data_IF_883937871286
#
_entry.id   IF_883937871286
#
_cell.length_a   1.000
_cell.length_b   1.000
_cell.length_c   1.000
_cell.angle_alpha   90.00
_cell.angle_beta   90.00
_cell.angle_gamma   90.00
#
_symmetry.space_group_name_H-M   'P 1'
#
loop_
_entity.id
_entity.type
_entity.pdbx_description
1 polymer ?
#
# COMPACT_ATOMS: atom_id res chain seq x y z
N UNK A 1 -7.28 -0.21 -36.13
CA UNK A 1 -7.40 -2.08 -36.15
C UNK A 1 -6.86 -2.54 -34.98
N UNK A 2 -8.11 -3.05 -34.38
CA UNK A 2 -8.06 -3.99 -33.11
C UNK A 2 -6.44 -5.03 -32.85
N UNK A 3 -6.03 -4.73 -32.84
CA UNK A 3 -5.13 -5.91 -32.38
C UNK A 3 -4.82 -6.48 -31.36
N UNK A 4 -5.35 -7.32 -30.87
CA UNK A 4 -5.26 -7.81 -29.32
C UNK A 4 -4.05 -8.96 -29.44
N UNK A 5 -3.47 -9.51 -30.18
CA UNK A 5 -2.36 -10.13 -30.41
C UNK A 5 -0.77 -9.21 -30.11
N UNK A 6 -1.08 -8.26 -30.60
CA UNK A 6 0.01 -7.07 -30.74
C UNK A 6 0.17 -6.73 -29.32
N UNK A 7 -1.04 -6.77 -28.76
CA UNK A 7 -1.59 -6.17 -27.42
C UNK A 7 -0.40 -7.27 -26.36
N UNK A 8 -0.96 -8.01 -26.44
CA UNK A 8 -0.35 -9.24 -25.68
C UNK A 8 1.19 -9.53 -25.87
N UNK A 9 1.40 -9.29 -27.02
CA UNK A 9 3.00 -9.18 -27.30
C UNK A 9 3.38 -8.42 -26.87
N UNK A 10 2.99 -6.58 -26.59
CA UNK A 10 3.73 -5.72 -26.21
C UNK A 10 3.53 -5.99 -24.60
N UNK A 11 2.65 -6.58 -23.68
CA UNK A 11 2.49 -6.91 -22.47
C UNK A 11 3.26 -7.70 -22.07
N UNK A 12 3.84 -8.86 -22.81
CA UNK A 12 4.73 -9.81 -22.59
C UNK A 12 6.33 -9.40 -23.02
N UNK A 13 6.49 -8.51 -23.78
CA UNK A 13 7.70 -7.43 -23.73
C UNK A 13 7.73 -6.52 -22.75
N UNK A 14 7.11 -5.93 -22.40
CA UNK A 14 7.16 -5.14 -20.89
C UNK A 14 7.32 -6.12 -19.43
N UNK A 15 6.68 -7.40 -19.62
CA UNK A 15 7.14 -8.30 -18.52
C UNK A 15 8.33 -8.70 -18.73
N UNK A 16 9.01 -9.32 -20.01
CA UNK A 16 10.15 -9.35 -20.10
C UNK A 16 11.28 -8.46 -19.59
N UNK A 17 11.01 -7.25 -19.89
CA UNK A 17 12.18 -6.24 -19.91
C UNK A 17 12.75 -6.15 -18.22
N UNK A 18 10.94 -6.04 -17.66
CA UNK A 18 10.85 -5.94 -16.19
C UNK A 18 11.75 -6.68 -15.19
N UNK A 19 11.34 -8.12 -16.26
CA UNK A 19 12.35 -9.50 -15.12
C UNK A 19 13.83 -9.24 -15.65
N UNK A 20 14.21 -8.67 -16.89
CA UNK A 20 15.55 -8.51 -17.00
C UNK A 20 15.87 -7.10 -16.15
N UNK A 21 15.63 -7.02 -15.00
CA UNK A 21 15.83 -5.64 -14.14
C UNK A 21 15.71 -4.35 -14.76
N UNK A 22 15.13 -3.90 -15.86
CA UNK A 22 14.84 -2.90 -16.20
C UNK A 22 13.47 -2.00 -14.86
N UNK A 23 14.11 -0.83 -14.61
CA UNK A 23 12.77 -0.21 -13.58
C UNK A 23 11.68 0.05 -15.12
N UNK A 24 10.46 -0.15 -14.20
CA UNK A 24 8.86 -0.31 -14.65
C UNK A 24 8.12 1.05 -15.29
N UNK A 25 9.04 2.19 -14.74
CA UNK A 25 9.06 3.27 -15.63
C UNK A 25 9.94 3.36 -17.39
N UNK A 26 10.65 2.79 -17.39
CA UNK A 26 11.24 2.72 -18.49
C UNK A 26 10.82 1.77 -19.30
N UNK A 27 10.68 0.10 -19.05
CA UNK A 27 9.86 -1.14 -19.54
C UNK A 27 8.61 -0.23 -20.46
N UNK A 28 7.74 0.20 -19.33
CA UNK A 28 6.75 0.43 -19.94
C UNK A 28 6.83 1.95 -20.96
N UNK A 29 8.01 2.64 -20.99
CA UNK A 29 8.25 3.48 -21.68
C UNK A 29 8.43 3.21 -23.20
N UNK A 30 8.95 2.49 -23.02
CA UNK A 30 10.16 1.52 -23.92
C UNK A 30 8.91 1.00 -24.80
N UNK A 31 7.90 0.19 -24.29
CA UNK A 31 6.72 -0.77 -24.41
C UNK A 31 5.75 0.72 -25.56
N UNK A 32 5.59 1.33 -24.84
CA UNK A 32 5.21 2.83 -25.54
C UNK A 32 5.30 2.97 -26.12
N UNK A 33 6.85 3.58 -26.47
CA UNK A 33 7.23 3.99 -27.65
C UNK A 33 7.45 2.83 -28.92
N UNK A 34 8.10 1.62 -28.92
CA UNK A 34 7.65 0.52 -29.51
C UNK A 34 6.47 0.38 -30.17
N UNK A 35 5.32 0.72 -29.16
CA UNK A 35 4.33 0.29 -29.90
C UNK A 35 3.58 1.05 -30.75
N UNK A 36 4.23 2.46 -30.51
CA UNK A 36 4.02 4.12 -31.10
C UNK A 36 4.66 3.78 -32.72
N UNK A 37 5.84 3.24 -32.64
CA UNK A 37 6.72 3.43 -33.88
C UNK A 37 6.17 2.17 -34.81
N UNK A 38 5.76 1.08 -34.17
CA UNK A 38 5.28 0.03 -35.18
C UNK A 38 3.79 0.15 -35.70
N UNK A 39 3.47 0.44 -34.71
CA UNK A 39 1.37 0.58 -35.26
C UNK A 39 0.83 2.28 -36.03
N UNK A 40 2.12 2.83 -35.83
CA UNK A 40 1.39 4.43 -35.92
C UNK A 40 2.67 5.53 -36.73
N UNK A 41 3.65 5.00 -36.70
CA UNK A 41 5.37 5.59 -37.18
C UNK A 41 5.13 6.82 -35.97
N UNK A 42 6.36 7.37 -36.74
CA UNK A 42 7.45 7.93 -35.80
C UNK A 42 5.92 9.23 -35.34
N UNK A 43 5.22 10.05 -35.82
CA UNK A 43 4.79 11.25 -35.79
C UNK A 43 3.71 10.73 -34.36
N UNK A 44 2.92 9.91 -33.88
CA UNK A 44 2.84 9.65 -32.80
C UNK A 44 3.36 9.87 -31.89
N UNK A 45 4.89 9.95 -31.72
CA UNK A 45 5.70 10.17 -30.89
C UNK A 45 5.81 11.60 -29.85
N UNK A 46 4.98 12.59 -31.01
CA UNK A 46 4.94 13.99 -31.51
C UNK A 46 4.20 13.91 -29.83
N UNK A 47 2.76 13.63 -29.66
CA UNK A 47 1.92 13.18 -28.59
C UNK A 47 2.47 12.87 -27.29
N UNK A 48 3.87 12.42 -27.17
CA UNK A 48 4.45 12.23 -25.72
C UNK A 48 4.68 13.76 -25.07
N UNK A 49 5.17 14.75 -25.77
CA UNK A 49 5.43 16.07 -25.08
C UNK A 49 3.87 16.67 -24.36
N UNK A 50 2.70 16.17 -25.04
CA UNK A 50 1.60 16.84 -24.54
C UNK A 50 1.00 16.09 -23.78
N UNK A 51 1.26 14.70 -23.76
CA UNK A 51 0.99 13.79 -22.53
C UNK A 51 1.78 14.30 -21.51
N UNK A 52 3.09 14.22 -21.05
CA UNK A 52 3.85 14.72 -20.25
C UNK A 52 3.50 15.93 -19.68
N UNK A 53 3.21 17.03 -20.24
CA UNK A 53 2.65 18.23 -19.71
C UNK A 53 1.17 18.15 -19.47
N UNK A 54 0.25 17.50 -19.72
CA UNK A 54 -0.87 16.80 -18.71
C UNK A 54 -0.93 16.27 -17.83
N UNK A 55 0.29 15.17 -17.63
CA UNK A 55 0.55 14.75 -16.43
C UNK A 55 1.30 15.80 -15.04
N UNK A 56 1.99 16.31 -15.89
CA UNK A 56 2.97 17.25 -14.49
C UNK A 56 2.26 18.60 -14.53
N UNK A 57 1.08 19.25 -15.32
CA UNK A 57 -0.15 19.96 -14.32
C UNK A 57 -1.31 19.33 -14.14
N UNK A 58 -1.67 18.18 -13.26
CA UNK A 58 -2.07 17.41 -13.03
C UNK A 58 -1.94 18.06 -11.32
N UNK A 59 -2.92 18.99 -10.68
CA UNK A 59 -2.83 19.47 -9.38
C UNK A 59 -2.87 18.05 -8.74
N UNK A 60 -3.74 16.92 -8.85
CA UNK A 60 -3.91 16.24 -8.10
C UNK A 60 -2.36 15.04 -7.75
N UNK A 61 -1.54 14.87 -8.96
CA UNK A 61 -0.06 14.60 -8.45
C UNK A 61 0.53 15.52 -7.58
N UNK A 62 0.66 16.48 -7.64
CA UNK A 62 1.12 17.52 -6.10
C UNK A 62 0.77 16.70 -4.92
N UNK A 63 0.20 16.10 -4.74
CA UNK A 63 -0.33 15.17 -3.49
C UNK A 63 0.15 14.04 -3.33
N UNK A 64 1.33 13.62 -4.19
CA UNK A 64 1.98 12.28 -4.07
C UNK A 64 3.47 13.02 -2.72
N UNK A 65 3.84 14.25 -4.08
CA UNK A 65 5.15 14.46 -2.77
C UNK A 65 4.82 15.22 -1.08
N UNK A 66 3.89 15.53 -1.29
CA UNK A 66 3.06 16.14 0.31
C UNK A 66 2.81 15.18 1.18
N UNK A 67 2.02 14.12 0.98
CA UNK A 67 2.34 12.63 1.84
C UNK A 67 3.42 11.76 1.76
N UNK A 68 4.38 11.92 0.69
CA UNK A 68 5.24 11.75 1.32
C UNK A 68 6.37 12.37 1.95
N UNK A 69 6.04 13.69 1.73
CA UNK A 69 7.09 14.50 2.82
C UNK A 69 6.34 14.63 4.83
N UNK A 70 5.61 14.40 4.27
CA UNK A 70 4.64 14.19 5.57
C UNK A 70 4.92 12.94 6.47
N UNK A 71 4.82 11.70 5.49
CA UNK A 71 5.50 10.45 5.97
C UNK A 71 7.18 10.49 6.70
N UNK A 72 7.62 10.85 5.42
CA UNK A 72 9.36 11.00 5.90
C UNK A 72 9.45 12.19 7.42
N UNK A 73 8.76 13.43 7.42
CA UNK A 73 8.85 13.89 8.82
C UNK A 73 8.69 13.15 9.52
N UNK A 74 7.57 12.35 9.94
CA UNK A 74 7.22 12.05 11.12
C UNK A 74 7.58 10.40 11.36
N UNK A 75 8.15 10.11 10.26
CA UNK A 75 9.24 8.60 10.14
C UNK A 75 10.37 9.30 11.33
N UNK A 76 10.90 10.41 10.83
CA UNK A 76 12.23 11.14 11.52
C UNK A 76 11.74 11.88 13.14
N UNK A 77 10.15 12.18 13.04
CA UNK A 77 10.10 13.08 14.34
C UNK A 77 10.69 12.03 15.75
N UNK A 78 11.20 10.98 15.81
CA UNK A 78 11.30 10.31 17.27
C UNK A 78 10.04 9.71 17.77
N UNK A 79 9.23 9.70 17.37
CA UNK A 79 7.59 9.43 17.91
C UNK A 79 7.68 7.60 18.14
N UNK A 80 8.47 6.98 17.19
CA UNK A 80 8.20 5.48 16.95
C UNK A 80 8.27 5.00 17.66
N UNK A 81 9.41 5.06 18.87
CA UNK A 81 9.69 4.09 19.80
C UNK A 81 8.75 4.45 21.31
N UNK A 82 8.31 5.74 21.46
CA UNK A 82 7.26 6.05 23.03
C UNK A 82 5.88 5.52 21.96
N UNK A 83 5.78 5.39 20.68
CA UNK A 83 4.07 4.73 20.28
C UNK A 83 4.38 3.40 20.64
N UNK A 84 5.61 2.78 20.46
CA UNK A 84 5.41 1.14 20.33
C UNK A 84 5.15 0.89 21.50
N UNK A 85 6.23 1.62 22.60
CA UNK A 85 6.18 0.93 24.39
C UNK A 85 4.36 1.27 24.44
N UNK A 86 4.30 2.31 24.52
CA UNK A 86 2.72 3.02 24.58
C UNK A 86 1.34 1.53 24.22
N UNK A 87 1.47 1.25 23.05
CA UNK A 87 0.60 0.05 22.37
C UNK A 87 1.10 -1.53 23.08
N UNK A 88 2.16 -1.72 23.76
CA UNK A 88 2.73 -2.56 24.31
C UNK A 88 1.90 -2.55 25.94
N UNK A 89 1.92 -1.28 26.05
CA UNK A 89 1.76 -1.30 27.57
C UNK A 89 -0.15 -1.68 27.80
N UNK A 90 -0.69 -1.82 26.34
CA UNK A 90 -2.12 -1.79 25.96
C UNK A 90 -2.44 -3.38 25.64
N UNK A 91 -1.73 -3.67 24.54
CA UNK A 91 -1.68 -5.19 23.47
C UNK A 91 -1.09 -6.25 24.22
N UNK A 92 -0.26 -5.99 25.04
CA UNK A 92 0.51 -7.11 25.56
C UNK A 92 -0.08 -7.88 26.26
N UNK A 93 -1.59 -7.82 27.33
CA UNK A 93 -2.18 -8.53 27.57
C UNK A 93 -3.01 -9.39 26.62
N UNK A 94 -3.48 -9.26 25.25
CA UNK A 94 -3.99 -10.50 24.69
C UNK A 94 -3.23 -11.54 24.75
N UNK A 95 -3.65 -12.77 24.22
CA UNK A 95 -2.78 -13.95 24.65
C UNK A 95 -1.88 -13.69 22.99
N UNK A 96 -0.50 -13.72 23.02
CA UNK A 96 0.05 -13.36 21.98
C UNK A 96 0.95 -12.14 22.36
N UNK A 97 0.81 -11.34 23.24
CA UNK A 97 1.69 -10.18 23.66
C UNK A 97 1.83 -9.10 22.78
N UNK A 98 3.10 -9.02 22.70
CA UNK A 98 4.11 -8.40 21.90
C UNK A 98 3.91 -8.69 19.98
N UNK A 99 3.64 -9.88 20.01
CA UNK A 99 2.73 -9.88 18.88
C UNK A 99 1.67 -9.16 18.25
N UNK A 100 0.86 -8.94 18.99
CA UNK A 100 -0.28 -8.02 18.95
C UNK A 100 0.00 -6.37 19.06
N UNK A 101 1.19 -6.09 19.46
CA UNK A 101 1.82 -4.58 19.28
C UNK A 101 2.36 -4.13 18.24
N UNK A 102 3.12 -5.61 17.35
CA UNK A 102 3.35 -5.16 16.46
C UNK A 102 2.89 -4.79 14.80
N UNK A 103 1.60 -5.44 15.41
CA UNK A 103 0.35 -5.15 14.48
C UNK A 103 -0.14 -3.84 14.57
N UNK A 104 -0.49 -3.52 16.00
CA UNK A 104 -1.63 -2.37 16.33
C UNK A 104 0.08 -1.01 16.02
N UNK A 105 1.08 -1.48 15.83
CA UNK A 105 2.33 -0.65 15.86
C UNK A 105 2.44 0.33 14.09
N UNK A 106 1.90 -0.99 13.49
CA UNK A 106 1.82 -1.12 12.00
C UNK A 106 0.91 -0.22 11.52
N UNK A 107 -0.32 -0.98 12.48
CA UNK A 107 -1.25 0.15 11.56
C UNK A 107 -1.81 1.10 12.03
N UNK A 108 -1.24 2.04 13.45
CA UNK A 108 -0.76 3.29 13.35
C UNK A 108 0.14 3.68 12.72
N UNK A 109 1.13 3.31 12.36
CA UNK A 109 2.35 3.87 11.96
C UNK A 109 2.15 3.97 10.60
N UNK A 110 1.09 2.97 9.77
CA UNK A 110 0.66 3.22 8.38
C UNK A 110 -0.13 4.37 8.17
N UNK A 111 -0.97 4.49 9.21
CA UNK A 111 -1.77 5.95 9.38
C UNK A 111 -1.78 7.13 9.25
N UNK A 112 -0.08 7.20 8.89
CA UNK A 112 1.20 8.14 9.47
C UNK A 112 1.76 8.40 7.59
N UNK A 113 2.58 6.92 7.68
CA UNK A 113 3.74 6.83 6.72
C UNK A 113 3.21 6.84 4.91
N UNK A 114 1.93 5.92 5.18
CA UNK A 114 1.32 5.48 3.63
C UNK A 114 2.06 4.49 2.99
N UNK A 115 2.86 3.94 3.71
CA UNK A 115 4.09 3.28 3.10
C UNK A 115 4.23 1.69 3.93
N UNK A 116 4.38 0.47 3.08
CA UNK A 116 4.51 -0.65 3.78
C UNK A 116 6.12 -0.76 4.21
N UNK A 117 6.95 -0.54 2.85
CA UNK A 117 8.13 -1.03 3.00
C UNK A 117 8.72 0.11 4.47
N UNK A 118 8.56 1.42 4.46
CA UNK A 118 8.92 2.39 5.41
C UNK A 118 8.60 1.93 6.58
N UNK A 119 7.42 1.29 7.10
CA UNK A 119 6.44 0.57 8.38
C UNK A 119 7.65 -0.57 8.57
N UNK A 120 7.48 -1.48 7.74
CA UNK A 120 8.61 -2.62 7.75
C UNK A 120 9.51 -2.91 8.33
N UNK A 121 10.81 -1.73 7.70
CA UNK A 121 11.56 -1.41 8.27
C UNK A 121 11.74 -0.44 9.83
N UNK A 122 10.84 0.83 9.79
CA UNK A 122 10.75 1.19 10.99
C UNK A 122 10.19 0.53 12.05
N UNK A 123 8.93 -0.07 12.11
CA UNK A 123 8.27 -1.41 12.98
C UNK A 123 9.26 -2.05 13.42
N UNK A 124 10.15 -2.56 12.02
CA UNK A 124 10.78 -3.81 12.45
C UNK A 124 12.14 -3.52 12.84
N UNK A 125 12.65 -2.77 13.20
CA UNK A 125 13.85 -2.20 14.10
C UNK A 125 13.42 -2.24 15.46
N UNK A 126 12.49 -1.55 15.97
CA UNK A 126 11.76 -0.91 16.96
C UNK A 126 11.65 -2.27 17.71
N UNK A 127 10.72 -3.49 16.90
CA UNK A 127 10.13 -4.55 17.60
C UNK A 127 11.36 -5.33 17.63
N UNK A 128 12.20 -5.95 16.61
CA UNK A 128 13.17 -6.88 17.27
C UNK A 128 13.66 -6.40 18.01
N UNK A 129 14.55 -5.17 18.45
CA UNK A 129 15.38 -5.11 19.63
C UNK A 129 14.36 -5.31 20.95
N UNK A 130 13.14 -5.21 21.16
CA UNK A 130 12.37 -5.67 22.27
C UNK A 130 12.37 -7.40 22.15
N UNK A 131 11.95 -7.96 20.75
CA UNK A 131 11.98 -9.33 20.92
C UNK A 131 13.95 -10.12 21.43
N UNK A 132 14.69 -9.49 21.56
CA UNK A 132 16.06 -10.33 21.58
C UNK A 132 16.46 -10.65 22.66
N UNK A 133 15.30 -10.37 23.51
CA UNK A 133 15.43 -10.69 25.15
C UNK A 133 14.44 -11.62 25.52
N UNK A 134 13.72 -11.86 24.91
CA UNK A 134 12.48 -12.61 25.34
C UNK A 134 12.15 -14.11 24.49
N UNK A 135 11.36 -14.94 25.17
CA UNK A 135 11.36 -16.38 24.65
C UNK A 135 10.00 -16.55 23.59
N UNK A 136 9.77 -15.56 22.66
CA UNK A 136 8.99 -15.67 21.23
C UNK A 136 9.91 -16.55 20.12
N UNK A 137 8.23 -17.26 19.70
CA UNK A 137 8.94 -18.05 17.99
C UNK A 137 9.23 -17.17 16.73
N UNK A 138 10.37 -17.09 17.15
CA UNK A 138 11.13 -16.48 15.69
C UNK A 138 10.24 -16.00 14.46
N UNK A 139 9.75 -17.04 13.78
CA UNK A 139 9.11 -16.73 12.64
C UNK A 139 8.05 -16.49 12.51
N UNK A 140 7.19 -16.73 13.98
CA UNK A 140 6.01 -15.41 13.84
C UNK A 140 5.97 -14.09 13.99
N UNK A 141 7.05 -14.06 15.13
CA UNK A 141 7.89 -12.29 14.86
C UNK A 141 8.11 -11.64 13.73
N UNK A 142 8.54 -12.16 12.85
CA UNK A 142 8.70 -11.90 11.62
C UNK A 142 7.65 -11.83 11.07
N UNK A 143 7.21 -12.53 10.55
CA UNK A 143 5.73 -12.92 10.17
C UNK A 143 4.79 -11.64 10.80
N UNK A 144 4.39 -11.50 11.75
CA UNK A 144 3.66 -10.47 12.27
C UNK A 144 3.97 -8.98 12.24
N UNK A 145 5.59 -8.79 11.65
CA UNK A 145 6.15 -7.17 11.55
C UNK A 145 5.61 -7.45 9.86
N UNK A 146 6.32 -8.24 8.94
CA UNK A 146 5.77 -8.10 7.77
C UNK A 146 4.36 -7.98 6.78
N UNK A 147 3.39 -8.78 7.73
CA UNK A 147 1.95 -8.91 8.02
C UNK A 147 1.43 -7.84 7.99
N UNK A 148 1.90 -6.73 9.00
CA UNK A 148 1.64 -5.66 10.16
C UNK A 148 1.51 -4.43 9.12
N UNK A 149 3.22 -5.06 8.62
CA UNK A 149 3.76 -3.48 7.49
C UNK A 149 2.75 -3.77 6.41
N UNK A 150 1.75 -4.22 5.71
CA UNK A 150 1.06 -4.03 4.45
C UNK A 150 0.15 -3.11 4.67
N UNK A 151 -0.38 -2.86 5.84
CA UNK A 151 -1.68 -1.85 6.38
C UNK A 151 -1.32 -0.73 6.18
N UNK A 152 0.33 -0.38 5.71
CA UNK A 152 0.83 0.62 4.98
C UNK A 152 0.59 1.39 4.12
N UNK A 153 -0.60 0.40 2.92
CA UNK A 153 -1.34 0.82 1.76
C UNK A 153 -2.15 1.25 1.26
N UNK A 154 -3.32 0.34 2.93
CA UNK A 154 -4.47 0.02 2.92
C UNK A 154 -5.17 0.87 3.80
N UNK A 155 -4.66 1.58 5.06
CA UNK A 155 -5.11 2.75 6.33
C UNK A 155 -4.88 3.68 5.21
N UNK A 156 -5.76 4.72 5.15
CA UNK A 156 -5.50 5.89 4.53
C UNK A 156 -4.07 6.63 5.53
N UNK A 157 -3.55 7.76 4.74
CA UNK A 157 -3.38 8.18 3.83
C UNK A 157 -2.41 7.09 3.30
N UNK A 158 -2.92 6.83 1.53
CA UNK A 158 -1.98 5.60 0.93
C UNK A 158 -1.56 6.58 -0.62
N UNK A 159 -0.54 6.63 -0.44
CA UNK A 159 0.26 6.99 -1.88
C UNK A 159 -0.07 5.99 -2.56
N UNK A 160 -0.68 4.40 -2.85
CA UNK A 160 -1.11 3.93 -3.54
C UNK A 160 -2.65 3.98 -4.21
N UNK A 161 -3.62 4.31 -3.28
CA UNK A 161 -4.37 4.96 -3.80
C UNK A 161 -4.76 6.12 -4.27
N UNK A 162 -3.76 7.00 -3.82
CA UNK A 162 -3.56 8.28 -4.58
C UNK A 162 -3.40 7.89 -6.32
N UNK A 163 -2.40 7.09 -6.50
CA UNK A 163 -1.43 6.84 -7.45
C UNK A 163 -3.29 6.28 -8.49
N UNK A 164 -3.54 5.40 -7.68
CA UNK A 164 -5.37 4.67 -8.34
C UNK A 164 -5.91 5.80 -9.30
N UNK A 165 -6.37 6.26 -7.63
CA UNK A 165 -7.25 7.89 -8.25
C UNK A 165 -6.82 8.63 -9.00
N UNK A 166 -5.90 8.97 -9.05
CA UNK A 166 -5.46 9.40 -10.39
C UNK A 166 -5.12 8.72 -11.61
N UNK A 167 -5.29 7.80 -11.93
CA UNK A 167 -5.33 6.54 -13.17
C UNK A 167 -6.63 6.62 -13.34
N UNK A 168 -7.44 6.20 -12.76
CA UNK A 168 -8.89 5.97 -12.80
C UNK A 168 -9.74 7.31 -12.81
N UNK A 169 -9.64 8.47 -12.68
CA UNK A 169 -9.93 9.73 -11.92
C UNK A 169 -11.25 9.32 -11.42
N UNK A 170 -10.99 8.50 -9.70
CA UNK A 170 -11.45 7.95 -9.07
C UNK A 170 -11.34 9.08 -7.69
N UNK A 171 -12.45 9.63 -7.03
CA UNK A 171 -12.30 10.30 -6.02
C UNK A 171 -11.05 9.72 -5.05
N UNK A 172 -9.96 10.54 -4.98
CA UNK A 172 -9.32 9.88 -3.49
C UNK A 172 -10.26 10.17 -1.88
N UNK A 173 -10.84 10.88 -1.68
CA UNK A 173 -11.50 10.68 -0.57
C UNK A 173 -12.34 10.04 -0.24
N UNK A 174 -13.27 9.40 -1.71
CA UNK A 174 -14.09 8.11 -0.90
C UNK A 174 -12.49 7.08 -1.10
N UNK A 175 -12.14 6.72 -1.94
CA UNK A 175 -10.94 5.81 -1.63
C UNK A 175 -10.40 6.07 -0.29
N UNK A 176 -9.56 6.89 0.17
CA UNK A 176 -9.56 6.40 2.01
C UNK A 176 -10.73 6.57 2.24
N UNK A 177 -12.04 6.94 2.45
CA UNK A 177 -13.09 6.21 3.59
C UNK A 177 -13.49 4.64 3.38
N UNK A 178 -13.03 4.04 1.77
CA UNK A 178 -13.52 2.54 1.49
C UNK A 178 -12.07 1.95 2.16
N UNK A 179 -10.92 2.68 1.87
CA UNK A 179 -9.66 1.58 2.86
C UNK A 179 -9.74 1.27 4.36
N UNK A 180 -10.94 2.37 5.03
CA UNK A 180 -10.75 2.47 6.78
C UNK A 180 -11.34 1.11 6.92
N UNK A 181 -12.54 0.41 6.82
CA UNK A 181 -12.73 -0.62 7.42
C UNK A 181 -12.32 -1.98 7.22
N UNK A 182 -12.32 -2.18 5.64
CA UNK A 182 -11.22 -3.14 5.31
C UNK A 182 -9.97 -3.23 6.02
N UNK A 183 -9.30 -1.50 6.16
CA UNK A 183 -7.92 -2.10 6.83
C UNK A 183 -8.28 -2.22 8.65
N UNK A 184 -9.15 -2.17 9.50
CA UNK A 184 -9.22 -1.94 10.37
C UNK A 184 -9.97 -3.62 10.51
N UNK A 185 -10.74 -3.96 9.81
CA UNK A 185 -10.85 -5.63 9.55
C UNK A 185 -10.00 -6.79 9.46
N UNK A 186 -8.92 -6.17 8.52
CA UNK A 186 -8.00 -6.92 8.13
C UNK A 186 -7.06 -6.85 9.56
N UNK A 187 -6.17 -5.99 9.89
CA UNK A 187 -5.80 -5.60 11.74
C UNK A 187 -6.38 -6.45 12.22
N UNK A 188 -7.58 -6.37 12.59
CA UNK A 188 -8.24 -7.50 13.43
C UNK A 188 -8.28 -8.53 13.27
N UNK A 189 -8.59 -9.26 12.49
CA UNK A 189 -7.83 -10.42 11.88
C UNK A 189 -6.68 -10.88 11.74
N UNK A 190 -5.66 -9.95 11.18
CA UNK A 190 -4.15 -10.48 11.66
C UNK A 190 -4.08 -11.13 12.88
N UNK A 191 -4.76 -9.94 14.15
CA UNK A 191 -4.62 -10.20 15.70
C UNK A 191 -5.54 -11.19 16.26
N UNK A 192 -6.88 -11.28 15.37
CA UNK A 192 -6.95 -12.77 15.62
C UNK A 192 -6.05 -14.48 15.45
N UNK A 193 -5.84 -13.98 14.53
CA UNK A 193 -4.83 -15.21 13.50
C UNK A 193 -3.36 -15.47 15.22
N UNK A 194 -2.72 -14.51 15.23
CA UNK A 194 -2.41 -14.62 16.59
C UNK A 194 -2.56 -15.24 17.90
N UNK A 195 -3.98 -14.40 18.53
CA UNK A 195 -4.77 -15.08 19.30
C UNK A 195 -4.67 -16.73 18.98
N UNK A 196 -5.59 -17.03 18.11
CA UNK A 196 -6.06 -18.33 17.88
C UNK A 196 -4.60 -19.27 18.08
N UNK A 197 -3.70 -18.81 17.23
CA UNK A 197 -2.10 -20.00 16.99
C UNK A 197 -1.81 -19.58 18.29
N UNK A 198 -1.71 -18.49 19.06
CA UNK A 198 -1.05 -18.64 20.64
C UNK A 198 -1.70 -19.46 21.79
N UNK A 199 -3.19 -19.85 21.78
CA UNK A 199 -4.26 -20.63 22.60
C UNK A 199 -4.03 -22.04 21.73
N UNK A 200 -3.84 -22.64 20.62
CA UNK A 200 -4.11 -23.20 20.33
C UNK A 200 -2.70 -24.14 20.84
N UNK A 201 -1.38 -22.99 20.42
CA UNK A 201 0.15 -23.48 21.43
C UNK A 201 0.78 -22.47 21.92
N UNK A 202 0.86 -22.29 23.07
CA UNK A 202 1.33 -21.55 23.91
C UNK A 202 2.41 -21.12 24.01
N UNK A 203 3.44 -22.15 23.76
CA UNK A 203 4.76 -21.77 23.37
C UNK A 203 5.36 -21.07 22.64
N UNK A 204 4.16 -20.58 21.27
CA UNK A 204 4.98 -19.13 20.40
C UNK A 204 4.95 -18.31 21.18
N UNK A 205 4.38 -17.71 22.09
CA UNK A 205 4.32 -16.52 22.87
C UNK A 205 5.20 -16.61 24.02
N UNK A 206 5.94 -15.70 24.57
CA UNK A 206 6.20 -15.50 26.10
C UNK A 206 4.83 -14.31 26.81
N UNK A 207 4.54 -15.23 27.96
CA UNK A 207 3.70 -14.58 29.23
C UNK A 207 4.06 -13.50 29.44
N UNK A 208 3.53 -12.28 29.47
CA UNK A 208 3.72 -11.18 29.77
C UNK A 208 3.25 -10.72 31.60
N UNK A 209 4.25 -11.09 32.30
CA UNK A 209 3.97 -11.09 33.95
C UNK A 209 3.90 -10.03 34.17
N UNK A 210 4.29 -8.53 33.55
CA UNK A 210 4.63 -7.39 34.40
C UNK A 210 4.03 -6.16 33.40
N UNK A 211 2.84 -5.65 33.54
CA UNK A 211 2.78 -4.44 33.16
C UNK A 211 2.19 -3.41 33.85
N UNK A 212 2.90 -2.21 33.22
CA UNK A 212 2.74 -0.97 34.28
C UNK A 212 1.62 -0.68 35.00
N UNK A 213 1.69 0.12 36.31
CA UNK A 213 -0.08 0.54 36.65
C UNK A 213 -0.75 1.86 35.59
N UNK A 214 -2.27 1.17 35.80
CA UNK A 214 -2.78 2.04 35.13
C UNK A 214 -2.73 3.46 34.60
N UNK A 215 -2.05 4.32 36.01
CA UNK A 215 -2.09 5.39 35.73
C UNK A 215 -0.74 5.82 35.34
N UNK A 216 0.31 4.80 34.87
CA UNK A 216 1.29 5.45 33.76
C UNK A 216 0.90 5.00 32.68
N UNK A 217 0.34 3.67 32.36
CA UNK A 217 -0.41 3.73 30.77
C UNK A 217 -1.43 4.42 30.65
N UNK A 218 -2.20 5.04 31.25
CA UNK A 218 -3.14 6.05 30.81
C UNK A 218 -2.34 7.70 30.45
N UNK A 219 -0.83 7.51 31.18
CA UNK A 219 -0.30 8.94 30.54
C UNK A 219 1.03 8.57 29.61
N UNK A 220 1.33 7.21 29.31
CA UNK A 220 1.83 7.10 28.58
C UNK A 220 0.78 7.25 26.58
N UNK A 221 -0.47 7.02 26.72
CA UNK A 221 -1.40 7.36 25.58
C UNK A 221 -0.98 8.44 25.19
N UNK A 222 -0.50 10.07 25.91
CA UNK A 222 -0.56 10.76 25.44
C UNK A 222 0.91 10.81 24.37
N UNK A 223 1.35 9.91 23.79
CA UNK A 223 2.60 9.52 22.79
C UNK A 223 1.69 9.39 21.49
N UNK A 224 0.66 8.74 21.43
CA UNK A 224 0.01 8.21 20.23
C UNK A 224 -1.08 9.60 19.92
N UNK A 225 -1.39 10.73 20.49
CA UNK A 225 -1.93 11.93 20.53
C UNK A 225 -1.56 12.46 19.54
N UNK A 226 0.01 12.47 19.04
CA UNK A 226 0.11 13.44 17.99
C UNK A 226 -0.04 12.79 16.44
N UNK A 227 0.44 12.00 16.38
CA UNK A 227 -0.20 11.01 15.30
C UNK A 227 -0.82 10.47 14.70
N UNK A 228 -1.92 10.39 15.89
CA UNK A 228 -3.29 10.33 15.65
C UNK A 228 -4.05 11.46 15.30
N UNK A 229 -3.51 12.63 15.75
CA UNK A 229 -4.11 14.09 16.11
C UNK A 229 -3.77 14.20 14.25
N UNK A 230 -2.68 14.35 14.00
CA UNK A 230 -2.42 14.60 12.62
C UNK A 230 -3.79 13.87 11.51
N UNK A 231 -3.46 12.49 11.38
CA UNK A 231 -4.29 11.89 11.12
C UNK A 231 -5.56 11.92 11.17
N UNK A 232 -6.27 12.67 12.54
CA UNK A 232 -7.70 13.46 12.26
C UNK A 232 -8.14 14.22 11.62
N UNK A 233 -6.77 15.21 11.77
CA UNK A 233 -7.09 16.66 11.86
C UNK A 233 -7.20 16.39 9.51
N UNK A 234 -6.36 15.36 9.14
CA UNK A 234 -6.06 15.75 7.71
C UNK A 234 -6.91 14.94 6.76
N UNK A 235 -7.24 13.70 7.55
CA UNK A 235 -8.45 13.07 7.13
C UNK A 235 -10.23 13.58 7.12
N UNK A 236 -10.11 13.97 9.00
CA UNK A 236 -11.73 15.29 9.19
C UNK A 236 -11.33 15.89 8.22
N UNK A 237 -10.67 16.96 7.90
CA UNK A 237 -10.50 18.12 6.73
C UNK A 237 -11.08 17.78 5.42
N UNK A 238 -10.40 16.64 4.95
CA UNK A 238 -11.29 15.74 3.75
C UNK A 238 -12.40 15.48 3.37
N UNK A 239 -12.55 14.43 4.53
CA UNK A 239 -14.38 13.70 4.98
C UNK A 239 -15.26 14.93 5.38
N UNK A 240 -14.51 15.95 6.00
CA UNK A 240 -15.69 17.51 5.98
C UNK A 240 -16.10 17.98 4.65
N UNK A 241 -15.12 17.74 3.55
CA UNK A 241 -15.05 19.02 2.25
C UNK A 241 -14.50 20.30 2.83
N UNK A 242 -13.72 20.36 3.77
CA UNK A 242 -12.88 21.65 4.30
C UNK A 242 -11.52 21.77 3.21
N UNK A 243 -10.96 20.57 3.04
CA UNK A 243 -9.85 20.70 2.02
C UNK A 243 -10.05 19.38 1.07
N UNK A 244 -9.05 19.74 -0.22
CA UNK A 244 -8.87 18.93 -1.05
C UNK A 244 -7.92 17.95 -0.68
N UNK A 245 -7.59 16.97 -0.93
CA UNK A 245 -6.52 15.77 -0.24
C UNK A 245 -5.04 16.30 -0.18
N UNK A 246 -4.55 17.24 -1.38
CA UNK A 246 -3.31 18.22 -1.74
C UNK A 246 -3.44 19.12 -0.61
N UNK A 247 -4.79 19.96 -0.42
CA UNK A 247 -4.62 20.86 0.87
C UNK A 247 -3.87 20.44 1.62
N UNK A 248 -5.08 19.39 2.60
CA UNK A 248 -5.25 18.42 3.55
C UNK A 248 -3.24 17.70 4.12
N UNK A 249 -2.82 17.69 2.81
CA UNK A 249 -1.57 17.50 2.98
C UNK A 249 -0.40 18.01 3.46
N UNK A 250 -0.55 19.48 2.62
CA UNK A 250 0.04 20.60 3.02
C UNK A 250 0.22 21.10 4.61
N UNK A 251 -1.16 21.04 4.73
CA UNK A 251 -1.26 21.19 6.74
C UNK A 251 -0.88 20.12 7.19
N UNK A 252 -0.96 18.80 6.78
CA UNK A 252 -0.41 17.44 7.62
C UNK A 252 1.01 17.69 7.50
N UNK A 253 1.66 18.41 6.17
CA UNK A 253 2.78 18.46 7.02
C UNK A 253 3.54 19.81 7.81
N UNK A 254 2.91 20.66 8.06
CA UNK A 254 3.20 21.69 8.70
C UNK A 254 2.99 21.12 10.36
N UNK A 255 1.90 20.57 10.29
CA UNK A 255 1.71 19.66 11.54
C UNK A 255 2.94 18.93 12.39
N UNK A 256 3.33 18.06 10.73
CA UNK A 256 4.37 17.00 11.19
C UNK A 256 5.86 17.67 11.54
N UNK A 257 6.04 19.22 10.99
CA UNK A 257 7.23 20.12 11.08
C UNK A 257 6.78 20.46 12.72
N UNK A 258 6.13 21.11 12.91
CA UNK A 258 5.15 21.58 14.38
C UNK A 258 5.89 20.54 15.50
N UNK A 259 5.34 18.95 15.07
CA UNK A 259 5.71 17.92 16.07
C UNK A 259 7.13 17.64 16.13
N UNK A 260 8.07 17.30 15.14
CA UNK A 260 9.17 17.46 14.83
C UNK A 260 10.00 18.08 15.56
N UNK A 261 9.39 19.84 15.52
CA UNK A 261 9.90 21.00 16.46
C UNK A 261 9.54 20.79 17.79
N UNK A 262 8.63 20.25 18.42
CA UNK A 262 8.18 20.09 20.00
C UNK A 262 8.85 18.97 20.28
N UNK A 263 8.92 17.79 19.45
CA UNK A 263 10.04 16.18 19.98
C UNK A 263 11.70 16.99 19.96
N UNK A 264 11.90 18.18 19.37
CA UNK A 264 13.35 18.63 19.34
C UNK A 264 14.44 17.36 18.44
N UNK A 265 13.49 16.79 17.25
CA UNK A 265 14.11 16.40 16.34
C UNK A 265 14.35 17.39 15.47
N UNK A 266 13.99 18.80 15.09
CA UNK A 266 14.40 18.99 13.68
C UNK A 266 15.78 19.76 13.87
N UNK A 267 16.35 19.11 12.95
CA UNK A 267 17.84 19.61 12.20
C UNK A 267 18.06 19.63 11.27
N UNK A 268 19.03 20.36 10.29
CA UNK A 268 19.71 20.54 9.04
C UNK A 268 19.20 19.20 8.73
N UNK A 269 20.15 18.46 9.04
CA UNK A 269 20.46 17.25 8.47
C UNK A 269 19.59 16.00 8.42
N UNK A 270 18.26 16.20 9.68
CA UNK A 270 16.95 15.71 9.32
C UNK A 270 16.16 15.84 8.51
N UNK A 271 15.93 17.49 7.67
CA UNK A 271 15.16 17.94 7.11
C UNK A 271 15.70 17.89 5.12
N UNK A 272 16.97 17.77 5.64
CA UNK A 272 17.69 17.90 4.25
C UNK A 272 17.32 15.77 3.66
N UNK A 273 17.78 14.94 5.30
CA UNK A 273 17.37 13.74 4.79
C UNK A 273 15.60 13.50 4.07
N UNK A 274 15.06 14.21 4.59
CA UNK A 274 13.44 13.78 4.45
C UNK A 274 12.85 14.76 2.95
N UNK A 275 13.87 15.75 3.10
CA UNK A 275 13.70 16.77 1.51
C UNK A 275 14.41 15.49 0.48
N UNK A 276 15.38 14.92 0.41
CA UNK A 276 15.93 13.80 -0.81
C UNK A 276 15.42 12.44 -0.55
N UNK A 277 14.75 12.06 0.89
CA UNK A 277 14.08 11.02 0.43
C UNK A 277 12.57 10.88 -0.43
N UNK A 278 12.07 12.34 0.16
CA UNK A 278 10.35 12.74 -0.66
C UNK A 278 10.70 13.24 -2.34
N UNK A 279 12.15 13.65 -2.46
CA UNK A 279 12.55 14.03 -3.81
C UNK A 279 12.38 12.37 -4.49
N UNK A 280 13.43 11.80 -4.42
CA UNK A 280 13.90 10.56 -4.81
C UNK A 280 12.37 9.91 -4.95
N UNK A 281 11.15 9.47 -4.00
CA UNK A 281 10.46 8.92 -4.19
C UNK A 281 9.46 9.45 -4.75
N UNK A 282 9.25 10.94 -4.64
CA UNK A 282 8.19 11.29 -5.70
C UNK A 282 8.96 11.67 -7.32
N UNK A 283 9.76 11.56 -7.50
CA UNK A 283 10.38 11.81 -8.63
C UNK A 283 10.43 10.10 -9.50
N UNK A 284 10.35 9.27 -8.97
CA UNK A 284 10.34 7.88 -9.87
C UNK A 284 8.89 7.51 -9.66
N UNK A 285 7.58 8.03 -8.76
CA UNK A 285 6.55 7.56 -9.27
C UNK A 285 6.08 8.44 -9.86
N UNK A 286 6.53 9.71 -9.96
CA UNK A 286 6.18 10.55 -11.34
C UNK A 286 6.05 9.77 -12.47
N UNK A 287 7.24 9.52 -12.57
CA UNK A 287 8.45 9.08 -13.82
C UNK A 287 7.79 8.04 -14.30
N UNK A 288 6.77 6.92 -13.21
CA UNK A 288 6.11 5.80 -13.55
C UNK A 288 4.70 6.30 -13.86
N UNK A 289 3.97 7.05 -13.34
CA UNK A 289 2.92 7.47 -13.97
C UNK A 289 2.83 8.07 -15.70
N UNK A 290 4.29 8.81 -15.38
CA UNK A 290 4.51 9.62 -16.73
C UNK A 290 4.05 8.73 -18.10
N UNK A 291 5.19 7.38 -17.86
CA UNK A 291 5.15 6.07 -18.63
C UNK A 291 3.84 5.25 -19.01
N UNK A 292 3.39 5.46 -17.95
CA UNK A 292 1.66 4.56 -17.74
C UNK A 292 0.57 5.36 -18.43
N UNK A 293 0.69 6.70 -18.54
CA UNK A 293 -0.08 7.11 -18.98
C UNK A 293 0.18 7.80 -20.76
N UNK A 294 1.41 7.83 -20.88
CA UNK A 294 1.92 7.17 -22.60
C UNK A 294 1.63 6.24 -22.91
N UNK A 295 1.80 5.06 -21.80
CA UNK A 295 1.39 3.73 -22.53
C UNK A 295 -0.49 3.48 -22.76
N UNK A 296 -0.90 3.77 -21.79
CA UNK A 296 -2.14 3.90 -21.69
C UNK A 296 -3.01 4.39 -22.82
N UNK A 297 -2.34 5.53 -23.36
CA UNK A 297 -2.70 6.35 -24.85
C UNK A 297 -2.82 5.71 -25.84
N UNK A 298 -1.20 4.65 -25.82
CA UNK A 298 -1.01 3.77 -27.17
C UNK A 298 -1.91 2.85 -27.46
N UNK A 299 -2.66 2.31 -25.65
CA UNK A 299 -2.87 0.79 -25.73
C UNK A 299 -4.56 1.03 -26.17
N UNK A 300 -4.93 2.45 -25.55
CA UNK A 300 -5.68 2.61 -26.01
C UNK A 300 -6.45 3.26 -27.61
N UNK A 301 -5.52 3.92 -28.52
CA UNK A 301 -5.16 4.15 -29.72
C UNK A 301 -5.77 2.78 -30.43
N UNK A 302 -4.95 1.48 -29.84
CA UNK A 302 -4.95 0.21 -30.41
C UNK A 302 -6.17 -0.22 -30.18
N UNK A 303 -7.04 0.25 -29.31
CA UNK A 303 -8.84 -0.60 -29.19
C UNK A 303 -8.70 -1.26 -28.22
N UNK A 304 -7.41 -1.78 -27.63
CA UNK A 304 -6.66 -2.77 -26.94
C UNK A 304 -8.17 -3.14 -25.55
N UNK A 305 -8.89 -1.56 -25.02
CA UNK A 305 -9.86 -1.80 -24.00
C UNK A 305 -11.39 -2.33 -24.74
N UNK A 306 -11.68 -1.82 -25.94
CA UNK A 306 -12.79 -2.48 -26.94
C UNK A 306 -12.93 -3.78 -26.82
N UNK A 307 -11.33 -4.52 -27.18
CA UNK A 307 -11.50 -5.73 -27.29
C UNK A 307 -11.10 -6.71 -26.22
N UNK A 308 -10.91 -6.03 -25.55
CA UNK A 308 -10.97 -6.95 -24.11
C UNK A 308 -12.57 -6.93 -23.71
N UNK A 309 -13.27 -5.50 -23.69
CA UNK A 309 -14.46 -5.83 -23.22
C UNK A 309 -15.25 -6.70 -23.61
N UNK A 310 -15.31 -7.01 -25.46
CA UNK A 310 -15.87 -8.17 -26.41
C UNK A 310 -15.51 -9.26 -26.18
N UNK A 311 -14.21 -9.53 -25.66
CA UNK A 311 -13.97 -10.78 -25.03
C UNK A 311 -14.68 -12.01 -24.46
N UNK A 312 -14.68 -10.32 -22.94
CA UNK A 312 -15.55 -10.94 -21.78
C UNK A 312 -16.74 -11.22 -21.95
N UNK A 313 -17.96 -10.26 -23.06
CA UNK A 313 -19.11 -10.34 -23.28
C UNK A 313 -19.19 -12.18 -24.35
N UNK A 314 -18.25 -12.22 -25.02
CA UNK A 314 -18.21 -13.06 -26.06
C UNK A 314 -17.88 -14.49 -24.85
N UNK A 315 -17.11 -14.43 -24.14
CA UNK A 315 -17.00 -15.69 -22.98
C UNK A 315 -18.38 -15.51 -21.87
N UNK A 316 -18.84 -14.88 -22.16
CA UNK A 316 -20.56 -14.59 -21.09
C UNK A 316 -19.56 -14.64 -19.66
N UNK A 317 -18.59 -14.02 -18.91
CA UNK A 317 -18.55 -13.69 -17.49
C UNK A 317 -19.03 -12.99 -16.92
N UNK A 318 -19.62 -12.96 -15.44
CA UNK A 318 -20.28 -12.10 -14.93
C UNK A 318 -18.98 -11.48 -13.96
N UNK A 319 -19.66 -10.28 -13.86
CA UNK A 319 -18.19 -9.50 -12.00
C UNK A 319 -17.93 -10.51 -11.49
N UNK A 320 -18.51 -11.36 -10.91
CA UNK A 320 -17.91 -12.48 -9.70
C UNK A 320 -16.70 -13.10 -10.25
N UNK A 321 -17.10 -13.92 -11.60
CA UNK A 321 -16.03 -14.83 -12.42
C UNK A 321 -15.06 -13.95 -12.64
N UNK A 322 -14.88 -12.64 -13.08
CA UNK A 322 -13.64 -11.68 -13.55
C UNK A 322 -12.85 -11.38 -12.56
N UNK A 323 -13.59 -10.82 -11.07
CA UNK A 323 -13.02 -10.83 -10.07
C UNK A 323 -12.19 -12.14 -9.44
N UNK A 324 -12.51 -13.19 -9.62
CA UNK A 324 -11.91 -14.40 -9.23
C UNK A 324 -11.11 -14.49 -10.17
N UNK A 325 -10.66 -14.31 -11.49
CA UNK A 325 -9.81 -14.58 -13.03
C UNK A 325 -8.44 -14.01 -12.40
N UNK A 326 -9.07 -12.26 -11.64
CA UNK A 326 -8.03 -11.60 -11.42
C UNK A 326 -7.80 -11.32 -9.93
N UNK A 327 -8.49 -12.60 -9.18
CA UNK A 327 -7.17 -12.47 -7.90
C UNK A 327 -6.07 -13.90 -8.50
N UNK A 328 -6.65 -14.32 -9.47
CA UNK A 328 -5.49 -15.27 -9.83
C UNK A 328 -4.23 -14.83 -10.73
N UNK A 329 -4.96 -13.99 -11.12
CA UNK A 329 -4.06 -12.92 -12.66
C UNK A 329 -2.78 -12.29 -11.44
N UNK A 330 -3.47 -11.27 -10.30
CA UNK A 330 -2.53 -10.76 -9.30
C UNK A 330 -2.34 -11.29 -8.48
N UNK A 331 -2.13 -12.64 -7.89
CA UNK A 331 -1.64 -13.54 -6.88
C UNK A 331 -0.10 -14.03 -7.45
N UNK A 332 -0.36 -14.38 -8.82
CA UNK A 332 0.86 -14.69 -9.79
C UNK A 332 1.39 -13.56 -9.98
N UNK A 333 1.06 -12.43 -10.14
CA UNK A 333 1.88 -11.45 -10.86
C UNK A 333 2.85 -11.18 -10.08
N UNK A 334 1.97 -10.78 -8.75
CA UNK A 334 2.40 -10.13 -7.25
C UNK A 334 4.08 -11.12 -6.57
N UNK A 335 4.02 -12.58 -7.40
CA UNK A 335 5.12 -13.23 -6.93
C UNK A 335 6.35 -12.64 -8.11
N UNK A 336 6.10 -11.78 -8.84
CA UNK A 336 7.04 -11.20 -9.18
C UNK A 336 7.46 -9.74 -9.35
N UNK A 337 6.34 -9.02 -9.77
CA UNK A 337 6.45 -7.45 -10.02
C UNK A 337 6.22 -6.95 -8.19
N UNK A 338 6.62 -5.69 -8.10
CA UNK A 338 6.56 -4.55 -7.08
C UNK A 338 5.14 -4.63 -7.13
N UNK A 339 4.57 -3.67 -6.22
CA UNK A 339 2.97 -3.32 -6.16
C UNK A 339 2.62 -2.49 -7.26
N UNK A 340 3.35 -0.80 -7.33
CA UNK A 340 3.35 -0.22 -8.25
C UNK A 340 3.25 -0.27 -9.60
N UNK A 341 4.27 -1.33 -10.02
CA UNK A 341 4.49 -1.51 -11.36
C UNK A 341 3.17 -2.55 -11.37
N UNK A 342 2.77 -3.70 -10.60
CA UNK A 342 1.50 -4.28 -10.99
C UNK A 342 0.25 -3.46 -10.89
N UNK A 343 -0.18 -2.43 -10.50
CA UNK A 343 -0.89 -1.34 -10.07
C UNK A 343 -1.18 -0.86 -11.67
N UNK A 344 -0.14 -0.56 -12.02
CA UNK A 344 0.17 0.72 -13.07
C UNK A 344 0.16 0.11 -14.31
N UNK A 345 0.62 -0.98 -14.46
CA UNK A 345 1.06 -2.14 -15.77
C UNK A 345 -0.61 -2.54 -16.18
N UNK A 346 -1.33 -2.67 -15.31
CA UNK A 346 -2.66 -3.39 -15.73
C UNK A 346 -4.33 -2.96 -15.68
N UNK A 347 -4.09 -1.26 -14.57
CA UNK A 347 -4.95 -0.08 -14.27
C UNK A 347 -5.83 -0.14 -16.45
N UNK A 348 -4.62 -0.07 -17.20
CA UNK A 348 -5.20 0.54 -18.17
C UNK A 348 -5.95 -0.57 -19.55
N UNK A 349 -5.60 -1.81 -18.48
CA UNK A 349 -6.08 -2.63 -19.18
C UNK A 349 -7.27 -3.21 -18.51
N UNK A 350 -7.74 -3.52 -17.68
CA UNK A 350 -8.16 -4.29 -16.84
C UNK A 350 -9.59 -2.63 -16.70
N UNK A 351 -9.72 -1.82 -16.48
CA UNK A 351 -9.95 -0.98 -15.52
C UNK A 351 -11.50 -0.48 -16.80
N UNK A 352 -11.00 -0.49 -17.90
CA UNK A 352 -12.38 -0.48 -18.96
C UNK A 352 -13.32 -1.98 -19.06
N UNK A 353 -12.77 -3.40 -18.76
CA UNK A 353 -13.62 -4.26 -18.42
C UNK A 353 -14.19 -4.70 -17.11
N UNK A 354 -13.80 -3.61 -15.81
CA UNK A 354 -14.18 -3.58 -14.70
C UNK A 354 -15.78 -2.34 -14.81
N UNK A 355 -15.13 -1.32 -15.71
CA UNK A 355 -16.63 -0.24 -15.88
C UNK A 355 -17.44 -1.34 -16.81
N UNK A 356 -17.30 -2.18 -17.76
CA UNK A 356 -17.81 -2.85 -18.95
C UNK A 356 -18.87 -3.49 -17.78
N UNK A 357 -18.41 -4.27 -16.73
CA UNK A 357 -18.96 -5.76 -15.82
C UNK A 357 -20.04 -4.39 -14.79
N UNK A 358 -20.27 -3.24 -14.71
CA UNK A 358 -20.49 -2.52 -13.74
C UNK A 358 -20.47 -2.39 -12.55
N UNK A 359 -18.89 -3.27 -12.33
CA UNK A 359 -18.06 -3.16 -11.28
C UNK A 359 -17.86 -1.99 -10.58
N UNK A 360 -18.28 -1.01 -9.05
CA UNK A 360 -17.79 0.01 -8.93
C UNK A 360 -16.41 0.25 -8.67
N UNK A 361 -15.48 1.70 -9.29
CA UNK A 361 -13.99 1.79 -9.17
C UNK A 361 -13.14 2.02 -7.66
N UNK A 362 -14.11 2.68 -6.79
CA UNK A 362 -14.14 2.58 -5.15
C UNK A 362 -13.71 1.08 -5.09
N UNK A 363 -14.79 0.10 -4.99
CA UNK A 363 -14.52 -0.70 -4.42
C UNK A 363 -13.13 -1.98 -5.52
N UNK A 364 -13.42 -1.60 -6.23
CA UNK A 364 -11.94 -2.16 -7.46
C UNK A 364 -10.48 -1.52 -6.71
N UNK A 365 -10.49 -0.70 -6.42
CA UNK A 365 -9.45 0.11 -6.09
C UNK A 365 -8.98 -0.66 -4.62
N UNK A 366 -9.75 -0.59 -3.62
CA UNK A 366 -9.50 -1.75 -2.65
C UNK A 366 -9.56 -2.95 -2.83
N UNK A 367 -9.88 -3.45 -3.47
CA UNK A 367 -9.49 -4.91 -3.83
C UNK A 367 -7.87 -5.10 -4.44
N UNK A 368 -7.84 -4.51 -5.07
CA UNK A 368 -6.59 -4.44 -6.12
C UNK A 368 -5.71 -4.14 -5.01
N UNK A 369 -5.83 -2.73 -4.28
CA UNK A 369 -4.76 -2.40 -3.09
C UNK A 369 -4.79 -3.68 -2.30
N UNK A 370 -5.56 -4.14 -1.69
CA UNK A 370 -5.54 -5.71 -0.70
C UNK A 370 -5.06 -6.59 -1.63
N UNK A 371 -4.49 -7.05 -3.12
CA UNK A 371 -4.13 -7.29 -3.86
C UNK A 371 -2.50 -7.52 -4.12
N UNK A 372 -2.67 -6.64 -3.50
CA UNK A 372 -1.35 -5.77 -3.65
C UNK A 372 -0.39 -5.60 -2.25
N UNK A 373 -1.05 -6.12 -1.41
CA UNK A 373 -0.69 -6.31 -0.09
C UNK A 373 -0.24 -7.79 -0.14
N UNK A 374 -0.84 -8.35 -0.07
CA UNK A 374 -0.51 -9.92 -0.76
C UNK A 374 0.18 -10.07 -1.53
N UNK A 375 0.35 -9.53 -2.41
CA UNK A 375 2.00 -9.58 -3.53
C UNK A 375 3.32 -9.21 -2.45
N UNK A 376 3.05 -8.06 -1.58
CA UNK A 376 4.58 -7.67 -0.41
C UNK A 376 4.96 -8.68 0.52
N UNK A 377 3.43 -9.57 0.45
CA UNK A 377 3.75 -10.82 2.05
C UNK A 377 4.14 -12.49 0.81
N UNK A 378 3.93 -12.44 -0.28
CA UNK A 378 3.50 -13.88 -1.09
C UNK A 378 5.09 -14.23 -1.50
N UNK A 379 5.87 -15.06 -1.26
CA UNK A 379 6.61 -15.78 -1.62
C UNK A 379 6.66 -15.74 -3.56
N UNK A 380 7.64 -16.18 -4.18
CA UNK A 380 9.30 -16.14 -4.08
C UNK A 380 9.65 -14.47 -3.67
N UNK A 381 9.04 -13.50 -4.21
CA UNK A 381 9.86 -12.29 -3.90
C UNK A 381 9.41 -11.38 -2.57
N UNK A 382 7.91 -11.02 -2.70
CA UNK A 382 7.15 -11.00 -1.24
C UNK A 382 8.43 -9.57 -0.67
N UNK A 383 8.43 -8.51 -1.22
CA UNK A 383 9.49 -7.28 -0.83
C UNK A 383 9.36 -6.94 0.81
N UNK A 384 8.14 -6.95 1.67
CA UNK A 384 8.07 -6.84 3.13
C UNK A 384 9.37 -8.08 3.63
N UNK A 385 9.03 -9.02 3.18
CA UNK A 385 10.08 -10.27 3.38
C UNK A 385 11.34 -10.11 3.40
N UNK A 386 11.29 -9.64 2.30
CA UNK A 386 13.10 -8.87 2.11
C UNK A 386 13.11 -7.94 3.43
N UNK A 387 12.56 -6.73 3.48
CA UNK A 387 12.74 -5.81 4.03
C UNK A 387 13.30 -6.29 5.32
N UNK A 388 11.87 -7.13 5.88
CA UNK A 388 12.06 -7.49 7.39
C UNK A 388 13.08 -8.68 7.68
N UNK A 389 13.86 -9.41 6.93
CA UNK A 389 15.51 -10.15 6.90
C UNK A 389 16.32 -9.09 7.07
N UNK A 390 15.98 -7.84 6.16
CA UNK A 390 17.48 -6.76 6.15
C UNK A 390 17.96 -6.68 7.55
N UNK A 391 16.08 -6.17 8.13
CA UNK A 391 16.48 -5.40 9.78
C UNK A 391 16.91 -6.54 10.56
N UNK A 392 16.34 -7.79 10.03
CA UNK A 392 17.05 -8.57 10.99
C UNK A 392 18.31 -9.05 11.25
N UNK A 393 19.02 -8.86 9.95
CA UNK A 393 20.19 -9.11 9.65
C UNK A 393 21.12 -10.74 10.19
N UNK A 394 20.20 -11.34 10.26
CA UNK A 394 20.63 -12.52 10.71
C UNK A 394 19.62 -14.24 9.97
N UNK A 395 19.76 -15.30 10.07
CA UNK A 395 18.96 -16.26 10.11
C UNK A 395 19.02 -16.70 8.22
N UNK A 396 18.03 -17.23 8.05
CA UNK A 396 17.65 -17.86 7.06
C UNK A 396 15.94 -17.15 6.23
N UNK A 397 15.86 -16.67 4.84
CA UNK A 397 14.68 -16.17 4.48
C UNK A 397 13.58 -17.24 4.79
N UNK A 398 14.16 -18.07 5.17
CA UNK A 398 12.82 -19.33 5.39
C UNK A 398 11.97 -19.43 6.73
N UNK A 399 12.87 -19.01 7.25
CA UNK A 399 12.15 -18.72 8.67
C UNK A 399 11.06 -17.49 8.08
N UNK A 400 11.21 -16.48 7.74
CA UNK A 400 9.88 -15.40 7.24
C UNK A 400 9.20 -15.89 6.82
N UNK A 401 9.43 -16.68 5.70
CA UNK A 401 8.70 -16.82 4.53
C UNK A 401 7.66 -18.01 5.81
N UNK A 402 8.17 -19.01 6.49
CA UNK A 402 7.11 -19.63 7.53
C UNK A 402 6.32 -19.11 7.88
N UNK A 403 6.81 -17.78 9.26
CA UNK A 403 6.16 -17.02 9.88
C UNK A 403 4.81 -15.97 9.42
N UNK A 404 4.93 -15.99 7.79
CA UNK A 404 4.07 -15.11 6.98
C UNK A 404 2.75 -15.71 6.48
N UNK A 405 3.17 -17.15 6.45
CA UNK A 405 1.93 -18.34 5.74
C UNK A 405 0.65 -17.69 6.59
N UNK A 406 0.23 -17.91 8.10
CA UNK A 406 -0.95 -17.54 8.71
C UNK A 406 -1.52 -16.56 8.53
N UNK A 407 -1.00 -15.32 7.68
CA UNK A 407 -1.18 -14.03 7.67
C UNK A 407 -1.75 -13.81 6.06
N UNK A 408 -1.13 -14.94 5.14
CA UNK A 408 -1.02 -14.51 3.86
C UNK A 408 -2.57 -15.69 3.52
N UNK A 409 -2.54 -16.41 4.66
CA UNK A 409 -4.68 -17.10 4.78
C UNK A 409 -5.18 -16.01 5.14
N UNK A 410 -5.09 -15.13 5.96
CA UNK A 410 -5.92 -14.17 6.38
C UNK A 410 -6.33 -13.09 5.49
N UNK A 411 -5.44 -12.49 4.49
CA UNK A 411 -5.26 -11.51 3.48
C UNK A 411 -6.39 -12.39 2.11
N UNK A 412 -6.32 -13.79 1.86
CA UNK A 412 -7.15 -14.49 1.12
C UNK A 412 -8.53 -14.68 1.84
N UNK A 413 -8.78 -14.87 3.39
CA UNK A 413 -9.72 -14.35 3.74
C UNK A 413 -10.73 -13.05 3.12
N UNK A 414 -9.60 -11.92 3.53
CA UNK A 414 -10.48 -10.59 3.78
C UNK A 414 -10.87 -10.44 2.27
N UNK A 415 -10.03 -10.86 1.44
CA UNK A 415 -10.26 -10.78 -0.36
C UNK A 415 -11.76 -11.31 -0.43
N UNK A 416 -11.85 -12.96 0.26
CA UNK A 416 -13.11 -13.61 -0.15
C UNK A 416 -14.58 -12.54 0.63
N UNK A 417 -14.25 -12.46 1.97
CA UNK A 417 -14.84 -11.37 2.58
C UNK A 417 -15.35 -9.97 1.53
N UNK A 418 -14.41 -9.70 1.06
CA UNK A 418 -15.14 -8.05 0.33
C UNK A 418 -15.63 -8.33 -0.55
N UNK A 419 -15.46 -9.66 -1.51
CA UNK A 419 -16.19 -10.25 -2.63
C UNK A 419 -17.83 -10.90 -2.38
N UNK A 420 -17.75 -11.42 -1.14
CA UNK A 420 -19.11 -11.73 -0.36
C UNK A 420 -20.05 -10.59 0.17
N UNK A 421 -19.46 -9.30 0.27
CA UNK A 421 -19.97 -8.49 1.28
C UNK A 421 -19.59 -7.42 0.56
N UNK A 422 -19.62 -6.63 -0.35
CA UNK A 422 -18.95 -5.52 -1.04
C UNK A 422 -19.47 -4.34 -0.04
N UNK A 423 -20.57 -4.48 0.98
CA UNK A 423 -20.35 -3.49 1.90
C UNK A 423 -19.37 -3.27 2.83
N UNK A 424 -18.71 -3.88 2.59
CA UNK A 424 -17.43 -3.84 3.67
C UNK A 424 -16.66 -2.72 3.15
N UNK A 425 -16.77 -2.41 1.78
CA UNK A 425 -15.62 -1.72 1.40
C UNK A 425 -16.74 -0.10 1.16
N UNK A 426 -18.11 -0.48 0.94
CA UNK A 426 -18.39 0.61 -0.10
C UNK A 426 -19.62 1.59 1.45
N UNK A 427 -19.46 1.07 2.77
CA UNK A 427 -20.55 1.41 3.57
C UNK A 427 -20.35 3.15 4.38
N UNK A 428 -18.67 3.15 4.19
CA UNK A 428 -17.89 3.97 5.04
C UNK A 428 -18.65 4.91 3.50
N UNK A 429 -17.67 4.82 2.41
CA UNK A 429 -17.40 6.08 1.19
C UNK A 429 -19.14 6.52 1.02
N UNK A 430 -20.56 5.71 1.39
CA UNK A 430 -21.83 5.95 1.04
C UNK A 430 -22.11 6.66 2.26
N UNK A 431 -21.84 6.24 3.53
CA UNK A 431 -21.98 7.08 4.43
C UNK A 431 -21.76 8.60 4.85
N UNK A 432 -20.29 9.09 3.94
CA UNK A 432 -19.47 10.12 4.03
C UNK A 432 -19.86 11.13 3.05
N UNK A 433 -20.03 10.78 2.11
CA UNK A 433 -20.28 11.17 0.44
C UNK A 433 -21.58 10.55 -0.54
#
# INVERSE_FOLDING_TARGET
MIDLTGALIGFVIMLGLMFIGLHVGIAMLATGVLGALVYFGPPVLLSFGTNLWAVMNDFLLTTIPLFVLLGELLLRAGITRNMYESLTDWLSRLPGGLLHTNIGACALFSAVSGSSVATAATIGTVALDEFKRRAYHEPLVLGTIAAGATLGILIPPSVNLIIYGALTNTSIGQLFAAGILPGVLLTVLFMAIIAAAVLWKPSLAEQVTQVPPRAERLRRLRYLLPPLGIFVIVMGAIYGGWATPTEAAALGVVLAFGLAKANRALSFDMLHAAFIATIKTSAMLLFIITAAFFLNFIVGLLGVPQAMSRAVTELGLNATEMILILVLFYLVMGCFLETLSMMVGTIPVVMPVILHLGIDPVWFGIFLVIMMELALITPPVGMNLYVVQGVRGRGELADVYRGILPFVAAMLIMIGLIILWPQIVMVVPEALF
#
